data_IF_908613864452
#
_entry.id   IF_908613864452
#
_cell.length_a   1.000
_cell.length_b   1.000
_cell.length_c   1.000
_cell.angle_alpha   90.00
_cell.angle_beta   90.00
_cell.angle_gamma   90.00
#
_symmetry.space_group_name_H-M   'P 1'
#
loop_
_entity.id
_entity.type
_entity.pdbx_description
1 polymer ?
#
# COMPACT_ATOMS: atom_id res chain seq x y z
N UNK A 1 -43.73 -36.10 67.75
CA UNK A 1 -42.75 -36.65 66.55
C UNK A 1 -42.90 -35.39 65.71
N UNK A 2 -41.91 -34.92 65.08
CA UNK A 2 -41.29 -33.76 64.25
C UNK A 2 -40.82 -34.11 63.02
N UNK A 3 -41.43 -33.91 61.63
CA UNK A 3 -40.52 -34.48 60.63
C UNK A 3 -39.96 -33.59 60.57
N UNK A 4 -38.68 -34.04 59.61
CA UNK A 4 -37.74 -32.67 58.85
C UNK A 4 -38.07 -32.66 57.38
N UNK A 5 -37.74 -31.66 57.23
CA UNK A 5 -38.58 -30.98 55.70
C UNK A 5 -37.01 -30.86 54.52
N UNK A 6 -36.44 -31.59 54.05
CA UNK A 6 -35.27 -31.72 53.19
C UNK A 6 -35.31 -30.95 52.07
N UNK A 7 -34.94 -29.81 51.87
CA UNK A 7 -34.76 -28.92 51.08
C UNK A 7 -33.83 -29.39 49.83
N UNK A 8 -34.01 -30.09 48.64
CA UNK A 8 -33.32 -30.24 47.53
C UNK A 8 -33.40 -28.76 46.66
N UNK A 9 -32.22 -27.87 47.14
CA UNK A 9 -32.15 -26.78 46.37
C UNK A 9 -31.41 -27.67 44.89
N UNK A 10 -31.87 -27.62 43.93
CA UNK A 10 -31.39 -28.08 42.19
C UNK A 10 -31.04 -26.36 42.16
N UNK A 11 -29.13 -27.00 41.77
CA UNK A 11 -28.43 -25.65 41.22
C UNK A 11 -28.32 -26.35 39.69
N UNK A 12 -29.17 -25.21 38.50
CA UNK A 12 -28.82 -24.99 37.74
C UNK A 12 -27.42 -24.41 37.17
N UNK A 13 -26.56 -25.43 36.86
CA UNK A 13 -25.31 -24.56 36.02
C UNK A 13 -25.52 -23.78 34.92
N UNK A 14 -25.95 -23.20 34.81
CA UNK A 14 -25.68 -22.68 33.35
C UNK A 14 -24.61 -22.35 32.74
N UNK A 15 -24.18 -23.20 31.94
CA UNK A 15 -22.94 -23.73 31.18
C UNK A 15 -23.16 -21.93 29.84
N UNK A 16 -22.36 -20.93 29.89
CA UNK A 16 -22.07 -20.27 28.72
C UNK A 16 -21.34 -20.98 27.79
N UNK A 17 -22.03 -21.27 26.73
CA UNK A 17 -20.58 -21.77 25.76
C UNK A 17 -20.56 -20.09 25.16
N UNK A 18 -19.24 -19.93 25.13
CA UNK A 18 -18.46 -18.65 24.41
C UNK A 18 -18.46 -19.51 22.68
N UNK A 19 -19.21 -19.36 21.90
CA UNK A 19 -19.01 -19.89 20.65
C UNK A 19 -17.92 -18.36 20.26
N UNK A 20 -16.87 -18.53 20.21
CA UNK A 20 -15.86 -17.80 19.89
C UNK A 20 -16.15 -17.93 18.00
N UNK A 21 -16.79 -17.37 17.61
CA UNK A 21 -16.88 -16.95 16.09
C UNK A 21 -15.29 -16.18 15.87
N UNK A 22 -14.74 -17.48 15.49
CA UNK A 22 -13.55 -16.67 14.47
C UNK A 22 -13.91 -16.09 13.02
N UNK A 23 -13.39 -14.78 13.06
CA UNK A 23 -13.77 -14.21 11.63
C UNK A 23 -12.60 -14.87 10.67
N UNK A 24 -13.41 -16.29 9.99
CA UNK A 24 -12.71 -16.69 9.10
C UNK A 24 -12.75 -15.57 8.22
N UNK A 25 -11.33 -14.27 7.67
CA UNK A 25 -11.47 -13.52 6.75
C UNK A 25 -11.24 -14.41 5.23
N UNK A 26 -12.21 -15.14 5.01
CA UNK A 26 -12.00 -15.31 3.18
C UNK A 26 -11.61 -13.92 2.62
N UNK A 27 -10.36 -14.19 2.72
CA UNK A 27 -9.34 -12.92 1.50
C UNK A 27 -9.68 -13.62 0.24
N UNK A 28 -10.82 -13.60 -0.46
CA UNK A 28 -11.19 -13.80 -2.10
C UNK A 28 -9.70 -13.44 -2.28
N UNK A 29 -9.00 -13.81 -3.25
CA UNK A 29 -7.45 -13.07 -3.83
C UNK A 29 -8.24 -11.86 -4.95
N UNK A 30 -8.06 -10.80 -4.74
CA UNK A 30 -8.55 -9.62 -5.79
C UNK A 30 -9.50 -8.64 -4.74
N UNK A 31 -9.85 -9.61 -3.71
CA UNK A 31 -10.94 -8.50 -3.11
C UNK A 31 -10.09 -7.48 -1.84
N UNK A 32 -9.96 -6.04 -2.30
CA UNK A 32 -9.42 -5.30 -1.78
C UNK A 32 -8.71 -4.26 -2.91
N UNK A 33 -8.34 -2.74 -2.34
CA UNK A 33 -8.24 -1.91 -3.07
C UNK A 33 -6.47 -1.61 -3.38
N UNK A 34 -5.79 -0.78 -4.59
CA UNK A 34 -4.75 -0.46 -4.31
C UNK A 34 -4.49 1.04 -4.13
N UNK A 35 -4.04 1.54 -3.28
CA UNK A 35 -3.68 3.11 -2.91
C UNK A 35 -2.56 3.29 -2.50
N UNK A 36 -2.02 4.64 -3.10
CA UNK A 36 -0.79 5.27 -3.13
C UNK A 36 -1.12 6.33 -1.46
N UNK A 37 -0.24 6.58 -0.98
CA UNK A 37 -0.24 7.80 0.50
C UNK A 37 0.94 7.93 0.23
N UNK A 38 0.59 9.33 0.90
CA UNK A 38 2.31 9.92 1.06
C UNK A 38 2.72 9.68 2.89
N UNK A 39 3.67 9.72 3.50
CA UNK A 39 4.45 9.30 4.56
C UNK A 39 4.38 10.66 5.59
N UNK A 40 3.99 10.48 6.45
CA UNK A 40 3.62 11.98 7.38
C UNK A 40 5.23 12.01 7.97
N UNK A 41 6.01 10.40 8.51
CA UNK A 41 7.06 10.56 8.58
C UNK A 41 7.63 8.97 8.34
N UNK A 42 9.28 8.66 8.24
CA UNK A 42 9.64 7.85 8.52
C UNK A 42 11.51 7.83 8.37
N UNK A 43 12.09 6.71 8.78
CA UNK A 43 13.69 6.63 8.82
C UNK A 43 14.27 5.89 7.48
N UNK A 44 15.36 6.29 7.35
CA UNK A 44 16.15 5.88 6.01
C UNK A 44 16.95 4.46 6.57
N UNK A 45 17.85 3.76 5.93
CA UNK A 45 18.67 2.74 6.75
C UNK A 45 20.13 3.36 6.46
N UNK A 46 20.44 3.36 7.45
CA UNK A 46 21.98 4.17 7.38
C UNK A 46 21.65 5.60 6.53
N UNK A 47 22.96 5.64 5.48
CA UNK A 47 23.57 6.80 4.85
C UNK A 47 22.39 6.46 3.50
N UNK A 48 21.61 5.77 2.94
CA UNK A 48 20.41 5.30 1.62
C UNK A 48 19.11 6.14 1.78
N UNK A 49 18.53 6.61 0.68
CA UNK A 49 17.26 7.03 0.49
C UNK A 49 16.34 5.15 0.88
N UNK A 50 16.55 4.53 1.10
CA UNK A 50 16.27 2.88 1.49
C UNK A 50 15.55 3.30 2.57
N UNK A 51 13.95 3.22 2.66
CA UNK A 51 12.97 3.35 4.04
C UNK A 51 12.70 2.33 4.52
N UNK A 52 13.41 2.38 5.97
CA UNK A 52 12.75 1.53 6.78
C UNK A 52 11.38 1.50 7.03
N UNK A 53 10.82 0.29 6.61
CA UNK A 53 9.09 0.20 6.57
C UNK A 53 8.42 -0.07 7.48
N UNK A 54 9.22 -0.15 8.54
CA UNK A 54 8.93 -0.82 10.29
C UNK A 54 8.77 0.78 11.00
N UNK A 55 8.98 1.92 10.05
CA UNK A 55 9.66 3.18 11.17
C UNK A 55 8.39 4.20 10.34
N UNK A 56 7.52 4.01 9.51
CA UNK A 56 6.64 4.42 8.51
C UNK A 56 5.09 4.61 9.31
N UNK A 57 4.85 6.33 9.29
CA UNK A 57 3.94 6.76 9.72
C UNK A 57 2.98 7.35 8.19
N UNK A 58 2.21 6.35 7.61
CA UNK A 58 1.40 6.87 6.77
C UNK A 58 0.12 8.10 7.04
N UNK A 59 -0.03 8.46 6.05
CA UNK A 59 -1.68 9.60 6.15
C UNK A 59 -2.48 8.68 6.00
N UNK A 60 -3.50 9.63 6.39
CA UNK A 60 -4.92 9.28 7.03
C UNK A 60 -5.10 8.92 5.72
N UNK A 61 -5.54 9.58 5.10
CA UNK A 61 -5.96 9.31 3.55
C UNK A 61 -4.71 9.48 2.70
N UNK A 62 -5.75 8.32 1.28
CA UNK A 62 -4.63 7.88 -0.07
C UNK A 62 -4.95 9.83 -0.43
N UNK A 63 -3.19 9.18 -1.43
CA UNK A 63 -3.45 10.77 -2.41
C UNK A 63 -3.73 10.33 -3.56
N UNK A 64 -3.74 9.24 -4.17
CA UNK A 64 -3.93 8.64 -4.82
C UNK A 64 -4.88 7.20 -4.45
N UNK A 65 -6.54 7.12 -4.70
CA UNK A 65 -7.74 6.08 -4.38
C UNK A 65 -7.59 5.50 -5.11
N UNK A 66 -8.19 4.36 -4.64
CA UNK A 66 -8.26 3.18 -6.05
C UNK A 66 -9.26 3.07 -7.34
N UNK A 67 -10.32 3.90 -7.15
CA UNK A 67 -10.78 4.66 -7.91
C UNK A 67 -10.03 5.45 -9.13
N UNK A 68 -9.28 5.96 -8.34
CA UNK A 68 -8.92 7.00 -9.57
C UNK A 68 -7.63 6.32 -10.21
N UNK A 69 -7.11 4.75 -10.09
CA UNK A 69 -6.25 3.81 -10.41
C UNK A 69 -7.41 3.82 -11.69
N UNK A 70 -6.91 4.06 -13.09
CA UNK A 70 -7.72 3.23 -14.19
C UNK A 70 -7.31 1.77 -14.70
N UNK A 71 -5.88 2.23 -14.75
CA UNK A 71 -5.26 0.76 -15.13
C UNK A 71 -3.57 0.26 -14.70
N UNK A 72 -3.57 -0.75 -14.58
CA UNK A 72 -2.01 -1.57 -14.21
C UNK A 72 -1.42 -1.81 -15.62
N UNK A 73 -0.37 -1.40 -16.32
CA UNK A 73 0.52 -2.21 -17.12
C UNK A 73 1.57 -2.95 -16.25
N UNK A 74 1.83 -4.65 -16.14
CA UNK A 74 3.25 -4.87 -14.90
C UNK A 74 4.10 -5.23 -16.48
N UNK A 75 4.13 -4.81 -17.26
CA UNK A 75 5.07 -4.89 -18.72
C UNK A 75 6.21 -3.44 -18.02
N UNK A 76 5.83 -2.75 -18.17
CA UNK A 76 6.46 -1.64 -18.01
C UNK A 76 5.97 -0.65 -16.48
N UNK A 77 5.65 -1.23 -15.20
CA UNK A 77 5.37 -1.15 -14.26
C UNK A 77 4.57 0.40 -14.07
N UNK A 78 3.36 0.55 -14.84
CA UNK A 78 2.95 1.44 -14.62
C UNK A 78 1.20 1.73 -14.89
N UNK A 79 1.08 2.44 -13.61
CA UNK A 79 -0.46 2.91 -13.50
C UNK A 79 -0.74 3.96 -14.22
N UNK A 80 -1.98 4.29 -14.58
CA UNK A 80 -2.24 4.71 -15.56
C UNK A 80 -3.44 5.15 -14.52
N UNK A 81 -3.74 6.74 -14.50
CA UNK A 81 -4.58 7.23 -12.87
C UNK A 81 -5.61 8.32 -13.71
N UNK A 82 -6.48 9.22 -13.28
CA UNK A 82 -7.15 10.07 -13.01
C UNK A 82 -6.54 11.18 -13.70
N UNK A 83 -7.31 12.42 -14.00
CA UNK A 83 -6.98 13.49 -13.76
C UNK A 83 -7.24 14.38 -12.63
N UNK A 84 -7.77 13.62 -11.64
CA UNK A 84 -7.92 14.11 -10.48
C UNK A 84 -6.95 13.49 -10.28
N UNK A 85 -6.00 12.18 -9.56
CA UNK A 85 -5.16 12.18 -9.19
C UNK A 85 -4.03 12.57 -9.08
N UNK A 86 -3.98 12.97 -10.81
CA UNK A 86 -2.18 13.73 -11.77
C UNK A 86 -2.54 14.71 -10.70
N UNK A 87 -3.34 16.06 -10.67
CA UNK A 87 -3.63 17.16 -10.21
C UNK A 87 -3.48 17.16 -8.88
N UNK A 88 -3.68 16.22 -8.22
CA UNK A 88 -3.10 16.34 -6.83
C UNK A 88 -1.57 16.06 -6.48
N UNK A 89 -1.24 15.04 -7.32
CA UNK A 89 0.12 15.00 -7.72
C UNK A 89 1.09 15.90 -7.66
N UNK A 90 0.53 16.75 -8.62
CA UNK A 90 1.22 18.24 -9.17
C UNK A 90 1.20 19.05 -8.32
N UNK A 91 0.00 19.28 -7.26
CA UNK A 91 -0.14 20.28 -6.47
C UNK A 91 0.84 19.94 -4.71
N UNK A 92 1.51 18.92 -5.40
CA UNK A 92 2.65 18.42 -4.29
C UNK A 92 3.69 19.64 -4.57
N UNK A 93 4.32 20.31 -3.24
CA UNK A 93 5.28 20.78 -3.10
C UNK A 93 6.44 19.66 -3.66
N UNK A 94 7.16 19.32 -4.71
CA UNK A 94 8.18 18.55 -4.81
C UNK A 94 10.10 19.36 -4.60
N UNK A 95 10.24 18.12 -3.77
CA UNK A 95 11.70 18.89 -2.74
C UNK A 95 12.52 18.00 -3.61
N UNK A 96 13.55 17.97 -4.26
CA UNK A 96 15.36 17.48 -5.17
C UNK A 96 15.15 16.09 -4.28
N UNK A 97 15.02 16.19 -3.21
CA UNK A 97 15.10 15.40 -2.41
C UNK A 97 14.08 14.16 -2.38
N UNK A 98 13.16 14.15 -3.33
CA UNK A 98 11.76 13.47 -3.28
C UNK A 98 10.69 13.99 -2.15
N UNK A 99 9.95 13.05 -2.40
CA UNK A 99 8.34 13.15 -0.97
C UNK A 99 8.46 11.73 -0.77
N UNK A 100 8.67 10.99 0.19
CA UNK A 100 8.30 9.90 0.36
C UNK A 100 6.54 9.47 0.15
N UNK A 101 6.51 8.33 -0.93
CA UNK A 101 5.12 7.35 -0.71
C UNK A 101 4.88 6.19 -0.02
N UNK A 102 3.91 5.62 0.23
CA UNK A 102 3.67 4.26 0.39
C UNK A 102 2.56 3.60 -0.88
N UNK A 103 3.01 2.60 -1.07
CA UNK A 103 1.58 1.22 -2.19
C UNK A 103 1.41 0.77 -0.93
N UNK A 104 -0.23 1.01 -0.80
CA UNK A 104 -0.51 -0.44 -0.01
C UNK A 104 -1.77 -1.14 -1.00
N UNK A 105 -1.95 -2.58 -1.28
CA UNK A 105 -2.85 -3.09 -1.73
C UNK A 105 -3.67 -4.05 -0.38
N UNK A 106 -5.07 -4.05 -0.77
CA UNK A 106 -5.62 -4.83 0.73
C UNK A 106 -5.25 -4.57 2.22
N UNK A 107 -5.28 -3.43 2.01
CA UNK A 107 -4.34 -2.86 3.19
C UNK A 107 -3.55 -3.13 4.03
N UNK A 108 -2.39 -4.04 3.40
CA UNK A 108 -1.66 -4.64 3.55
C UNK A 108 -0.46 -3.30 2.68
N UNK A 109 0.49 -2.99 3.62
CA UNK A 109 1.86 -2.57 2.45
C UNK A 109 3.11 -3.18 1.92
N UNK A 110 2.93 -2.39 0.71
CA UNK A 110 3.40 -3.45 -0.51
C UNK A 110 4.91 -3.00 -0.74
N UNK A 111 4.95 -1.38 -1.07
CA UNK A 111 6.02 -1.05 -1.06
C UNK A 111 6.48 0.64 -0.93
N UNK A 112 7.32 1.10 -0.55
CA UNK A 112 7.94 2.43 -0.23
C UNK A 112 8.66 3.30 -1.08
N UNK A 113 8.60 4.50 -1.27
CA UNK A 113 9.17 5.02 -2.91
C UNK A 113 9.25 6.67 -2.76
N UNK A 114 9.68 7.35 -3.53
CA UNK A 114 9.97 8.80 -3.80
C UNK A 114 8.90 9.31 -5.09
N UNK A 115 8.16 10.07 -4.73
CA UNK A 115 8.33 11.21 -6.04
C UNK A 115 9.65 11.87 -6.05
N UNK A 116 10.42 11.84 -7.37
CA UNK A 116 11.97 12.10 -7.33
C UNK A 116 11.87 12.59 -8.44
N UNK A 117 11.89 14.27 -8.74
CA UNK A 117 11.84 14.66 -10.22
C UNK A 117 13.13 14.64 -10.48
N UNK A 118 13.16 14.71 -12.17
CA UNK A 118 13.77 14.58 -12.83
C UNK A 118 14.70 15.32 -12.91
N UNK A 119 14.56 16.69 -12.61
CA UNK A 119 15.68 17.85 -12.32
C UNK A 119 16.77 17.67 -11.01
N UNK A 120 16.10 16.84 -10.33
CA UNK A 120 17.19 16.80 -9.46
C UNK A 120 18.67 16.02 -9.20
N UNK A 121 19.60 16.68 -9.28
CA UNK A 121 20.90 16.67 -9.13
C UNK A 121 21.64 15.44 -8.34
N UNK A 122 20.60 14.63 -7.36
CA UNK A 122 20.66 13.74 -6.42
C UNK A 122 20.22 12.50 -7.03
N UNK A 123 21.22 11.39 -6.44
CA UNK A 123 20.82 10.12 -6.94
C UNK A 123 19.81 9.38 -6.12
N UNK A 124 18.83 8.56 -6.56
CA UNK A 124 18.02 7.78 -5.06
C UNK A 124 18.05 6.56 -5.47
N UNK A 125 18.85 5.53 -4.44
CA UNK A 125 18.82 4.01 -4.20
C UNK A 125 17.33 3.37 -3.66
N UNK A 126 16.27 3.81 -4.25
CA UNK A 126 14.74 3.30 -3.44
C UNK A 126 14.33 3.37 -5.07
N UNK A 127 12.99 2.68 -4.51
CA UNK A 127 12.14 2.91 -5.44
C UNK A 127 11.38 4.39 -6.14
N UNK A 128 11.08 4.93 -7.16
CA UNK A 128 11.10 6.39 -7.58
C UNK A 128 9.76 6.15 -8.56
N UNK A 129 8.83 7.51 -8.50
CA UNK A 129 7.91 7.93 -9.45
C UNK A 129 8.86 9.39 -10.23
N UNK A 130 8.84 9.71 -11.25
CA UNK A 130 9.22 11.14 -11.92
C UNK A 130 7.57 11.53 -11.73
N UNK A 131 7.62 12.67 -10.91
CA UNK A 131 6.16 13.64 -11.16
C UNK A 131 6.34 14.42 -11.86
N UNK A 132 7.11 14.84 -12.80
CA UNK A 132 7.27 15.41 -14.08
C UNK A 132 7.08 15.45 -15.45
N UNK A 133 7.33 13.68 -15.38
CA UNK A 133 6.53 13.09 -16.34
C UNK A 133 5.18 13.01 -16.58
N UNK A 134 4.20 13.54 -15.58
CA UNK A 134 2.84 13.52 -15.59
C UNK A 134 2.11 14.69 -15.83
N UNK A 135 2.69 15.10 -16.28
CA UNK A 135 2.77 16.36 -17.28
C UNK A 135 1.87 16.08 -18.99
N UNK A 136 2.63 14.99 -19.33
CA UNK A 136 2.57 14.66 -20.44
C UNK A 136 2.13 13.73 -20.86
N UNK A 137 1.05 12.81 -19.99
CA UNK A 137 0.16 12.04 -19.95
C UNK A 137 0.29 11.52 -18.20
N UNK A 138 -1.15 10.70 -18.28
CA UNK A 138 -1.63 9.75 -17.04
C UNK A 138 -0.92 8.88 -16.12
N UNK A 139 0.30 9.25 -16.21
CA UNK A 139 1.18 7.51 -16.12
C UNK A 139 1.95 8.10 -14.88
N UNK A 140 2.03 7.10 -14.36
CA UNK A 140 3.07 6.96 -13.14
C UNK A 140 3.88 5.39 -13.24
N UNK A 141 4.36 5.74 -13.85
CA UNK A 141 5.81 4.48 -14.39
C UNK A 141 6.68 4.15 -12.92
N UNK A 142 6.41 3.54 -12.07
CA UNK A 142 7.38 3.21 -11.46
C UNK A 142 9.13 2.54 -11.67
N UNK A 143 9.79 3.06 -11.12
CA UNK A 143 11.21 2.92 -11.32
C UNK A 143 11.97 2.14 -10.51
N UNK A 144 13.38 1.62 -10.36
CA UNK A 144 14.13 1.25 -9.38
C UNK A 144 15.15 2.40 -9.45
N UNK A 145 15.40 3.17 -8.73
CA UNK A 145 16.61 3.87 -8.59
C UNK A 145 16.71 4.67 -9.34
N UNK A 146 17.32 6.27 -9.03
CA UNK A 146 17.40 7.25 -10.12
C UNK A 146 18.78 7.86 -10.16
N UNK A 147 19.35 8.20 -11.15
CA UNK A 147 18.99 7.75 -12.46
C UNK A 147 18.70 6.77 -12.98
N UNK A 148 18.76 5.72 -12.64
CA UNK A 148 18.40 4.00 -12.65
C UNK A 148 19.49 3.02 -11.33
N UNK A 149 19.03 1.85 -11.54
CA UNK A 149 20.29 1.17 -10.66
C UNK A 149 21.65 1.41 -11.04
N UNK A 150 22.41 1.58 -10.06
CA UNK A 150 24.08 1.41 -10.33
C UNK A 150 24.38 0.51 -9.76
N UNK A 151 25.84 0.28 -9.88
CA UNK A 151 26.32 -1.26 -9.64
C UNK A 151 26.53 -1.23 -8.49
N UNK A 152 25.85 -2.53 -7.71
CA UNK A 152 26.26 -3.03 -6.49
C UNK A 152 24.79 -2.73 -5.97
N UNK A 153 23.90 -1.68 -6.49
CA UNK A 153 22.79 -1.68 -5.53
C UNK A 153 21.90 -2.88 -5.68
N UNK A 154 20.74 -2.80 -4.61
CA UNK A 154 20.46 -3.96 -4.74
C UNK A 154 18.91 -3.16 -3.76
N UNK A 155 17.50 -3.08 -5.02
CA UNK A 155 16.03 -2.79 -4.42
C UNK A 155 15.38 -3.62 -4.61
N UNK A 156 14.85 -4.41 -3.60
CA UNK A 156 13.60 -5.75 -3.38
C UNK A 156 12.63 -5.26 -5.05
N UNK A 157 12.16 -5.49 -5.94
CA UNK A 157 10.95 -5.69 -6.65
C UNK A 157 10.05 -5.93 -6.14
N UNK A 158 9.27 -5.42 -6.05
CA UNK A 158 7.95 -5.99 -5.23
C UNK A 158 6.74 -4.84 -6.07
N UNK A 159 7.14 -4.27 -7.25
CA UNK A 159 6.01 -3.42 -8.61
C UNK A 159 4.73 -4.51 -8.74
N UNK A 160 5.18 -5.55 -9.21
CA UNK A 160 4.17 -6.83 -9.42
C UNK A 160 4.11 -8.01 -8.53
N UNK A 161 3.99 -7.75 -7.18
CA UNK A 161 3.29 -8.24 -6.32
C UNK A 161 2.33 -8.34 -6.50
N UNK A 162 1.68 -10.04 -6.42
CA UNK A 162 0.47 -10.65 -7.08
C UNK A 162 -0.50 -10.00 -6.27
N UNK A 163 -1.10 -9.57 -4.99
CA UNK A 163 -1.96 -8.60 -4.28
C UNK A 163 -2.60 -7.63 -5.22
N UNK A 164 -1.59 -6.94 -5.90
CA UNK A 164 -1.97 -5.76 -7.19
C UNK A 164 -2.00 -6.22 -8.35
N UNK A 165 -1.53 -7.41 -8.31
CA UNK A 165 -1.89 -8.04 -10.43
C UNK A 165 -3.29 -8.53 -10.12
N UNK A 166 -3.73 -9.36 -8.56
CA UNK A 166 -5.00 -9.96 -8.63
C UNK A 166 -6.28 -8.68 -8.43
N UNK A 167 -6.05 -7.37 -7.77
CA UNK A 167 -7.02 -6.86 -7.85
C UNK A 167 -7.14 -5.90 -9.18
N UNK A 168 -6.10 -5.99 -9.57
CA UNK A 168 -6.32 -4.89 -11.31
C UNK A 168 -6.74 -6.08 -12.03
N UNK A 169 -6.40 -7.39 -11.74
CA UNK A 169 -7.12 -8.27 -12.78
C UNK A 169 -8.43 -8.58 -12.99
N UNK A 170 -9.05 -8.34 -11.06
CA UNK A 170 -10.48 -8.84 -10.92
C UNK A 170 -11.47 -7.75 -11.21
N UNK A 171 -10.67 -6.28 -11.75
CA UNK A 171 -11.40 -5.47 -11.94
C UNK A 171 -11.29 -5.13 -13.64
N UNK A 172 -10.88 -5.78 -14.36
CA UNK A 172 -10.60 -5.80 -15.31
C UNK A 172 -9.68 -4.36 -15.56
N UNK A 173 -8.65 -3.88 -15.02
CA UNK A 173 -7.87 -3.19 -15.08
C UNK A 173 -6.33 -3.24 -15.73
N UNK A 174 -6.60 -4.55 -15.04
CA UNK A 174 -5.05 -5.36 -15.62
C UNK A 174 -4.54 -5.09 -17.02
N UNK A 175 -3.83 -4.60 -17.69
CA UNK A 175 -3.16 -4.68 -19.48
C UNK A 175 -2.85 -6.02 -19.13
N UNK A 176 -3.32 -7.04 -19.97
CA UNK A 176 -2.95 -8.03 -20.74
C UNK A 176 -2.21 -8.00 -21.94
N UNK A 177 -1.31 -8.54 -22.11
CA UNK A 177 -0.43 -8.64 -23.18
C UNK A 177 -1.08 -9.70 -24.23
#
# INVERSE_FOLDING_TARGET
>A
MKRPIVFITFFVALTFVFIACGKNENTNPGSGHVELYLLDSFKTIGYTNQIDEKSIVVKSSPLVAYSDFLSYDPATYTFKISDTAKEAIKSLEHSVHGRAFAIKAANSLIYTGYFWPSYSSASCDWVVIDPIGLSLDNKLMVELGYPGLMEGQVIPDRRNDQRILDIFASDDKLIKK
#
